data_IF_469937010053
#
_entry.id   IF_469937010053
#
_cell.length_a   1.000
_cell.length_b   1.000
_cell.length_c   1.000
_cell.angle_alpha   90.00
_cell.angle_beta   90.00
_cell.angle_gamma   90.00
#
_symmetry.space_group_name_H-M   'P 1'
#
loop_
_entity.id
_entity.type
_entity.pdbx_description
1 polymer ?
#
# COMPACT_ATOMS: atom_id res chain seq x y z
N UNK A 1 28.62 -29.99 -0.38
CA UNK A 1 29.13 -28.65 0.09
C UNK A 1 28.25 -28.31 1.23
N UNK A 2 27.43 -27.33 1.12
CA UNK A 2 25.87 -26.87 1.40
C UNK A 2 25.73 -27.76 2.93
N UNK A 3 25.51 -29.05 2.73
CA UNK A 3 25.11 -29.24 4.31
C UNK A 3 26.47 -29.56 5.38
N UNK A 4 27.94 -29.12 4.94
CA UNK A 4 28.81 -28.59 5.86
C UNK A 4 28.83 -27.27 6.57
N UNK A 5 28.74 -26.41 6.01
CA UNK A 5 28.53 -25.17 6.32
C UNK A 5 27.43 -25.04 7.29
N UNK A 6 25.98 -25.45 7.26
CA UNK A 6 25.13 -25.31 7.74
C UNK A 6 25.40 -26.35 9.46
N UNK A 7 26.30 -27.23 9.08
CA UNK A 7 26.47 -27.98 10.35
C UNK A 7 27.57 -27.46 11.58
N UNK A 8 28.26 -26.04 10.75
CA UNK A 8 29.27 -24.71 11.20
C UNK A 8 28.31 -24.14 11.92
N UNK A 9 27.23 -23.19 11.45
CA UNK A 9 26.84 -22.63 12.02
C UNK A 9 25.92 -22.73 13.11
N UNK A 10 25.18 -24.14 13.15
CA UNK A 10 24.34 -24.85 14.49
C UNK A 10 25.04 -24.73 15.95
N UNK A 11 26.93 -24.67 15.35
CA UNK A 11 27.91 -24.98 16.68
C UNK A 11 28.24 -23.53 17.14
N UNK A 12 27.69 -22.67 16.39
CA UNK A 12 28.52 -21.02 17.23
C UNK A 12 27.25 -20.42 17.54
N UNK A 13 26.50 -20.77 17.88
CA UNK A 13 24.95 -20.56 18.30
C UNK A 13 24.81 -21.00 19.45
N UNK A 14 25.33 -21.67 20.61
CA UNK A 14 24.81 -22.03 22.16
C UNK A 14 25.11 -20.89 22.69
N UNK A 15 24.58 -20.77 23.54
CA UNK A 15 23.62 -20.02 24.91
C UNK A 15 25.20 -20.10 25.47
N UNK A 16 25.94 -18.87 25.87
CA UNK A 16 26.82 -19.44 26.50
C UNK A 16 26.11 -19.11 28.09
N UNK A 17 26.14 -20.21 28.83
CA UNK A 17 25.28 -19.76 30.34
C UNK A 17 26.68 -19.61 31.40
N UNK A 18 26.27 -18.20 30.94
CA UNK A 18 27.29 -17.63 32.13
C UNK A 18 26.55 -17.28 33.40
N UNK A 19 26.98 -18.60 33.84
CA UNK A 19 26.14 -18.79 35.70
C UNK A 19 26.60 -17.80 36.56
N UNK A 20 26.55 -16.96 36.02
CA UNK A 20 26.66 -15.25 36.90
C UNK A 20 25.16 -14.90 37.95
N UNK A 21 25.05 -15.43 38.46
CA UNK A 21 24.25 -15.35 39.62
C UNK A 21 24.44 -14.25 40.17
N UNK A 22 23.89 -13.00 39.34
CA UNK A 22 23.70 -11.60 40.08
C UNK A 22 22.54 -11.83 41.20
N UNK A 23 23.66 -11.90 42.52
CA UNK A 23 23.05 -11.20 43.95
C UNK A 23 23.24 -10.12 44.07
N UNK A 24 21.49 -10.00 43.51
CA UNK A 24 21.02 -8.21 43.95
C UNK A 24 21.17 -8.15 45.63
N UNK A 25 21.71 -7.25 46.30
CA UNK A 25 21.90 -7.22 47.61
C UNK A 25 20.52 -6.36 47.98
N UNK A 26 20.26 -6.73 49.26
CA UNK A 26 18.86 -6.38 49.75
C UNK A 26 19.16 -4.63 49.97
N UNK A 27 18.21 -4.32 49.81
CA UNK A 27 17.66 -2.72 49.87
C UNK A 27 18.02 -2.72 51.14
N UNK A 28 18.24 -1.63 51.59
CA UNK A 28 18.36 -0.85 53.07
C UNK A 28 16.93 -1.02 53.79
N UNK A 29 16.68 -0.76 55.14
CA UNK A 29 15.43 -0.38 54.98
C UNK A 29 15.71 0.94 55.21
N UNK A 30 14.22 1.69 54.55
CA UNK A 30 13.29 3.17 54.52
C UNK A 30 13.00 3.29 55.69
N UNK A 31 13.88 4.31 56.86
CA UNK A 31 13.71 5.31 57.95
C UNK A 31 12.24 5.24 57.86
N UNK A 32 11.47 4.96 59.07
CA UNK A 32 10.32 5.55 59.54
C UNK A 32 10.31 7.73 59.23
N UNK A 33 11.02 8.08 59.54
CA UNK A 33 11.32 9.43 59.93
C UNK A 33 11.04 10.81 58.84
N UNK A 34 11.05 10.25 57.44
CA UNK A 34 10.30 10.84 56.34
C UNK A 34 8.72 10.99 55.84
N UNK A 35 7.98 10.24 56.91
CA UNK A 35 6.82 10.67 56.72
C UNK A 35 5.39 12.17 57.15
N UNK A 36 6.70 12.73 57.59
CA UNK A 36 5.84 13.81 57.66
C UNK A 36 5.21 14.94 56.94
N UNK A 37 6.19 15.05 56.09
CA UNK A 37 6.33 16.66 55.02
C UNK A 37 4.84 16.69 53.66
N UNK A 38 4.97 15.41 53.47
CA UNK A 38 3.54 15.55 52.21
C UNK A 38 2.31 15.00 52.70
N UNK A 39 1.63 15.72 53.59
CA UNK A 39 -0.02 15.47 53.40
C UNK A 39 -0.66 16.93 52.23
N UNK A 40 -0.05 16.74 51.08
CA UNK A 40 -0.67 17.31 50.49
C UNK A 40 -2.46 16.93 49.85
N UNK A 41 -3.39 17.29 49.94
CA UNK A 41 -4.37 16.45 50.02
C UNK A 41 -4.46 15.72 48.27
N UNK A 42 -4.67 14.50 48.29
CA UNK A 42 -4.91 13.63 47.23
C UNK A 42 -6.16 14.09 46.08
N UNK A 43 -6.99 14.75 46.45
CA UNK A 43 -7.97 15.60 45.78
C UNK A 43 -7.16 17.09 45.02
N UNK A 44 -6.18 17.66 45.12
CA UNK A 44 -5.50 17.97 44.45
C UNK A 44 -4.82 17.76 43.58
N UNK A 45 -3.91 16.79 43.83
CA UNK A 45 -3.49 15.92 42.45
C UNK A 45 -4.18 15.36 41.85
N UNK A 46 -5.36 15.17 42.05
CA UNK A 46 -6.63 14.29 40.67
C UNK A 46 -7.08 15.59 40.20
N UNK A 47 -7.88 16.94 40.71
CA UNK A 47 -8.16 17.94 40.58
C UNK A 47 -7.07 18.66 39.33
N UNK A 48 -5.60 18.80 39.79
CA UNK A 48 -4.60 19.51 39.13
C UNK A 48 -4.22 18.47 37.69
N UNK A 49 -4.78 17.06 37.66
CA UNK A 49 -4.20 15.97 36.52
C UNK A 49 -5.73 16.12 35.31
N UNK A 50 -6.87 15.90 35.85
CA UNK A 50 -8.00 16.45 35.24
C UNK A 50 -8.03 18.02 34.61
N UNK A 51 -7.69 18.92 35.19
CA UNK A 51 -7.50 20.19 34.15
C UNK A 51 -6.28 20.21 33.09
N UNK A 52 -5.43 19.51 33.75
CA UNK A 52 -4.19 19.33 32.36
C UNK A 52 -4.26 18.17 31.33
N UNK A 53 -5.42 17.20 31.87
CA UNK A 53 -5.89 16.23 30.49
C UNK A 53 -6.66 17.26 29.45
N UNK A 54 -7.40 17.53 30.03
CA UNK A 54 -8.35 18.88 29.27
C UNK A 54 -7.50 19.70 28.35
N UNK A 55 -6.53 20.63 29.20
CA UNK A 55 -6.05 21.66 28.06
C UNK A 55 -5.05 21.12 27.21
N UNK A 56 -4.82 19.79 27.07
CA UNK A 56 -4.69 19.00 25.88
C UNK A 56 -5.21 18.72 24.87
N UNK A 57 -6.78 18.13 24.98
CA UNK A 57 -7.87 17.57 24.37
C UNK A 57 -7.83 18.89 23.41
N UNK A 58 -8.32 20.32 24.14
CA UNK A 58 -8.19 21.43 23.70
C UNK A 58 -7.61 22.20 22.95
N UNK A 59 -6.00 21.52 23.60
CA UNK A 59 -5.12 22.37 22.51
C UNK A 59 -4.88 21.26 21.06
N UNK A 60 -5.17 20.48 21.15
CA UNK A 60 -5.02 19.20 19.93
C UNK A 60 -6.15 19.54 18.87
N UNK A 61 -7.48 20.28 19.47
CA UNK A 61 -8.72 20.79 18.80
C UNK A 61 -8.60 21.82 17.93
N UNK A 62 -7.75 22.79 18.74
CA UNK A 62 -7.06 24.19 18.09
C UNK A 62 -6.45 24.46 17.23
N UNK A 63 -5.43 23.77 17.19
CA UNK A 63 -4.01 23.46 16.28
C UNK A 63 -4.93 22.67 14.82
N UNK A 64 -5.64 21.32 15.37
CA UNK A 64 -6.31 20.79 13.41
C UNK A 64 -7.28 21.62 13.17
N UNK A 65 -7.99 22.68 13.85
CA UNK A 65 -8.87 23.35 13.04
C UNK A 65 -7.95 24.38 12.53
N UNK A 66 -6.93 25.31 12.97
CA UNK A 66 -6.39 26.04 11.65
C UNK A 66 -5.17 25.71 10.85
N UNK A 67 -5.09 23.87 11.16
CA UNK A 67 -4.31 23.72 9.43
C UNK A 67 -5.66 23.05 8.12
N UNK A 68 -6.52 22.77 8.74
CA UNK A 68 -7.89 22.67 7.74
C UNK A 68 -8.27 23.88 7.35
N UNK A 69 -8.46 25.25 7.95
CA UNK A 69 -8.81 26.13 6.98
C UNK A 69 -7.84 26.82 5.89
N UNK A 70 -6.79 26.27 5.84
CA UNK A 70 -5.55 27.00 4.52
C UNK A 70 -5.76 25.83 3.30
N UNK A 71 -6.15 24.78 3.13
CA UNK A 71 -6.01 24.08 1.82
C UNK A 71 -7.19 24.30 1.22
N UNK A 72 -8.84 24.42 1.52
CA UNK A 72 -10.02 24.36 0.53
C UNK A 72 -10.59 25.73 0.58
N UNK A 73 -10.10 26.40 -0.29
CA UNK A 73 -10.60 27.78 -0.76
C UNK A 73 -11.27 27.61 -2.11
N UNK A 74 -11.78 26.80 -2.34
CA UNK A 74 -12.27 26.59 -4.04
C UNK A 74 -12.63 27.69 -4.55
N UNK A 75 -12.36 28.55 -5.34
CA UNK A 75 -12.47 29.56 -6.57
C UNK A 75 -13.66 28.94 -6.99
N UNK A 76 -14.37 29.91 -6.29
CA UNK A 76 -16.39 29.77 -7.17
C UNK A 76 -16.03 30.41 -8.66
N UNK A 77 -16.57 28.91 -9.07
CA UNK A 77 -16.86 29.18 -10.29
C UNK A 77 -18.44 29.49 -10.58
N UNK A 78 -19.28 29.98 -10.51
CA UNK A 78 -20.98 30.27 -10.91
C UNK A 78 -20.96 29.10 -11.82
N UNK A 79 -21.56 27.99 -11.82
CA UNK A 79 -21.92 26.65 -12.66
C UNK A 79 -23.54 27.04 -12.74
N UNK A 80 -24.16 27.56 -13.69
CA UNK A 80 -25.52 27.49 -13.80
C UNK A 80 -25.82 26.16 -13.70
N UNK A 81 -27.00 26.60 -12.93
CA UNK A 81 -28.02 25.20 -12.54
C UNK A 81 -29.01 24.83 -13.86
N UNK A 82 -28.70 23.64 -14.37
CA UNK A 82 -29.14 23.17 -15.46
C UNK A 82 -30.12 21.92 -14.52
N UNK A 83 -31.51 22.29 -14.60
CA UNK A 83 -32.19 21.29 -14.26
C UNK A 83 -32.89 20.39 -15.16
N UNK A 84 -32.35 19.14 -15.20
CA UNK A 84 -32.81 18.04 -16.46
C UNK A 84 -33.48 16.95 -15.19
N UNK A 85 -34.84 17.01 -15.14
CA UNK A 85 -35.39 15.91 -15.15
C UNK A 85 -36.16 15.02 -15.95
N UNK A 86 -35.32 13.81 -15.68
CA UNK A 86 -35.86 12.56 -16.41
C UNK A 86 -35.94 11.53 -15.94
N UNK A 87 -37.13 11.11 -14.40
CA UNK A 87 -38.47 10.63 -15.20
C UNK A 87 -38.48 9.11 -15.02
N UNK A 88 -38.60 8.59 -13.71
CA UNK A 88 -39.03 7.31 -13.70
C UNK A 88 -39.60 6.70 -14.59
N UNK A 89 -39.29 5.19 -15.29
CA UNK A 89 -40.13 4.72 -15.75
C UNK A 89 -39.77 3.28 -16.05
N UNK A 90 -40.67 2.63 -15.24
CA UNK A 90 -41.37 1.17 -15.62
C UNK A 90 -40.06 -0.19 -15.37
N UNK A 91 -40.76 -0.91 -14.21
CA UNK A 91 -40.95 -2.31 -14.07
C UNK A 91 -41.21 -3.13 -15.32
N UNK A 92 -40.65 -4.35 -15.33
CA UNK A 92 -41.29 -4.92 -16.08
C UNK A 92 -40.23 -6.35 -15.88
N UNK A 93 -41.00 -7.15 -14.86
CA UNK A 93 -41.28 -8.79 -15.03
C UNK A 93 -40.94 -9.67 -16.18
N UNK A 94 -40.04 -10.34 -15.84
CA UNK A 94 -40.02 -11.46 -16.27
C UNK A 94 -38.68 -12.95 -16.74
N UNK A 95 -38.92 -13.72 -15.88
CA UNK A 95 -37.37 -14.83 -16.17
C UNK A 95 -37.95 -15.70 -17.51
N UNK A 96 -37.09 -16.41 -17.93
CA UNK A 96 -37.41 -17.49 -18.31
C UNK A 96 -36.34 -18.53 -17.37
N UNK A 97 -36.68 -19.74 -16.81
CA UNK A 97 -36.17 -21.32 -16.78
C UNK A 97 -35.84 -21.48 -18.35
N UNK A 98 -34.76 -21.81 -18.78
CA UNK A 98 -34.24 -23.28 -19.88
C UNK A 98 -33.29 -23.81 -19.11
N UNK A 99 -33.20 -24.81 -18.93
CA UNK A 99 -31.96 -26.14 -19.29
C UNK A 99 -31.82 -26.29 -20.45
N UNK A 100 -31.31 -27.25 -21.19
CA UNK A 100 -30.94 -28.04 -21.75
C UNK A 100 -29.42 -28.16 -22.16
N UNK A 101 -29.05 -30.07 -21.67
CA UNK A 101 -27.81 -30.66 -21.66
C UNK A 101 -27.58 -30.79 -23.73
N UNK A 102 -26.44 -30.55 -23.88
CA UNK A 102 -26.12 -31.47 -25.24
C UNK A 102 -24.13 -31.41 -25.29
N UNK A 103 -23.58 -32.50 -25.40
CA UNK A 103 -22.73 -33.36 -25.51
C UNK A 103 -22.85 -33.60 -27.38
N UNK A 104 -21.80 -32.55 -28.05
CA UNK A 104 -21.50 -32.46 -29.38
C UNK A 104 -19.87 -32.81 -29.06
N UNK A 105 -19.47 -34.17 -29.64
CA UNK A 105 -18.22 -34.56 -30.15
C UNK A 105 -18.32 -33.90 -31.67
N UNK A 106 -16.69 -33.52 -31.67
CA UNK A 106 -16.22 -33.52 -33.05
C UNK A 106 -16.27 -32.74 -34.26
N UNK A 107 -16.06 -31.55 -34.33
CA UNK A 107 -16.00 -30.77 -35.69
C UNK A 107 -14.79 -30.59 -35.68
N UNK A 108 -13.72 -31.13 -36.51
CA UNK A 108 -12.62 -30.90 -37.39
C UNK A 108 -13.11 -29.39 -37.81
N UNK A 109 -12.06 -27.87 -37.24
CA UNK A 109 -12.12 -26.82 -37.79
C UNK A 109 -11.19 -26.83 -39.25
N UNK A 110 -12.20 -26.46 -40.31
CA UNK A 110 -11.15 -26.45 -41.32
C UNK A 110 -10.08 -25.11 -41.37
N UNK A 111 -9.06 -25.56 -41.69
CA UNK A 111 -7.63 -24.74 -41.77
C UNK A 111 -8.43 -23.65 -43.09
N UNK A 112 -8.63 -21.66 -42.85
CA UNK A 112 -8.59 -21.05 -43.79
C UNK A 112 -7.41 -20.61 -44.61
N UNK A 113 -7.95 -21.12 -45.82
CA UNK A 113 -6.75 -21.08 -46.55
C UNK A 113 -6.05 -19.47 -46.80
N UNK A 114 -4.89 -19.47 -46.75
CA UNK A 114 -4.61 -17.99 -47.48
C UNK A 114 -4.91 -17.22 -48.43
N UNK A 115 -5.79 -16.01 -48.35
CA UNK A 115 -5.80 -15.29 -49.62
C UNK A 115 -4.61 -14.26 -50.13
N UNK A 116 -3.89 -14.45 -50.99
CA UNK A 116 -3.33 -13.73 -51.15
C UNK A 116 -3.14 -12.41 -52.09
N UNK A 117 -3.46 -11.29 -51.35
CA UNK A 117 -3.84 -10.52 -51.66
C UNK A 117 -2.51 -9.98 -52.81
N UNK A 118 -2.83 -8.85 -53.93
CA UNK A 118 -2.60 -8.23 -54.83
C UNK A 118 -1.66 -7.49 -54.41
N UNK A 119 -0.55 -7.03 -54.78
CA UNK A 119 0.67 -6.00 -54.92
C UNK A 119 0.24 -5.13 -54.81
N UNK A 120 -0.52 -3.63 -53.87
CA UNK A 120 -0.58 -2.61 -53.95
C UNK A 120 0.60 -1.81 -54.54
N UNK A 121 0.10 -1.41 -55.91
CA UNK A 121 1.47 -0.56 -56.33
C UNK A 121 1.61 1.06 -55.29
N UNK A 122 2.96 0.49 -55.18
CA UNK A 122 3.57 1.80 -54.36
C UNK A 122 3.39 3.50 -55.00
N UNK A 123 2.37 4.04 -54.51
CA UNK A 123 2.41 5.37 -54.96
C UNK A 123 3.75 6.37 -54.78
N UNK A 124 4.03 7.79 -56.04
CA UNK A 124 5.58 8.02 -55.69
C UNK A 124 5.81 8.63 -54.68
N UNK A 125 6.89 8.69 -54.04
CA UNK A 125 7.12 9.75 -52.59
C UNK A 125 7.38 10.71 -53.31
N UNK A 126 6.24 11.45 -52.77
CA UNK A 126 7.00 13.07 -52.72
C UNK A 126 7.92 13.58 -52.21
N UNK A 127 8.84 14.22 -53.37
CA UNK A 127 10.13 15.31 -52.97
C UNK A 127 10.05 15.99 -51.56
N UNK A 128 10.86 15.90 -50.70
CA UNK A 128 10.65 16.92 -49.53
C UNK A 128 10.86 17.82 -49.71
N UNK A 129 9.78 19.02 -49.30
CA UNK A 129 9.69 20.54 -48.87
C UNK A 129 11.28 20.71 -48.54
N UNK A 130 11.90 21.93 -49.44
CA UNK A 130 12.97 22.59 -48.81
C UNK A 130 13.28 23.02 -47.49
N UNK A 131 13.86 22.79 -46.81
CA UNK A 131 13.90 22.94 -45.13
C UNK A 131 14.30 24.82 -45.05
N UNK A 132 12.99 24.46 -43.99
CA UNK A 132 12.33 25.60 -43.61
C UNK A 132 13.53 26.11 -42.32
N UNK A 133 14.04 27.15 -42.24
CA UNK A 133 15.20 27.63 -41.36
C UNK A 133 14.83 27.69 -39.89
N UNK A 134 15.56 26.40 -39.44
CA UNK A 134 15.60 26.31 -37.70
C UNK A 134 15.42 27.44 -36.77
N UNK A 135 14.47 27.42 -35.88
CA UNK A 135 14.14 28.47 -34.95
C UNK A 135 15.44 28.30 -34.01
N UNK A 136 16.23 29.40 -33.67
CA UNK A 136 17.36 29.26 -32.66
C UNK A 136 17.03 28.90 -31.52
N UNK A 137 17.60 28.02 -31.44
CA UNK A 137 17.80 27.05 -30.23
C UNK A 137 17.57 27.95 -29.13
N UNK A 138 16.65 27.99 -27.98
CA UNK A 138 16.83 28.83 -26.29
C UNK A 138 16.83 27.70 -26.04
N UNK A 139 18.64 28.36 -25.35
CA UNK A 139 19.38 27.37 -24.53
C UNK A 139 17.88 27.13 -22.85
N UNK A 140 17.34 26.10 -23.04
CA UNK A 140 16.36 25.86 -21.84
C UNK A 140 17.44 26.14 -20.83
N UNK A 141 16.98 27.03 -19.68
CA UNK A 141 17.46 27.40 -18.41
C UNK A 141 17.58 26.00 -17.79
N UNK A 142 19.28 25.95 -17.38
CA UNK A 142 19.81 25.15 -16.40
C UNK A 142 18.74 24.64 -15.09
N UNK A 143 18.18 23.88 -15.50
CA UNK A 143 16.92 23.09 -14.27
C UNK A 143 17.98 23.63 -12.86
N UNK A 144 17.64 24.49 -12.15
CA UNK A 144 17.94 24.49 -10.67
C UNK A 144 18.01 23.04 -9.90
N UNK A 145 19.19 22.17 -9.59
CA UNK A 145 19.00 20.64 -8.97
C UNK A 145 18.49 20.75 -7.99
N UNK A 146 16.98 20.22 -8.02
CA UNK A 146 16.13 20.11 -6.84
C UNK A 146 16.98 19.67 -5.67
N UNK A 147 16.49 20.05 -4.44
CA UNK A 147 17.41 20.04 -3.13
C UNK A 147 16.67 18.30 -2.91
N UNK A 148 18.11 17.72 -2.29
CA UNK A 148 18.47 16.56 -2.17
C UNK A 148 17.30 16.15 -1.09
N UNK A 149 16.23 15.17 -1.26
CA UNK A 149 15.36 14.70 -0.29
C UNK A 149 16.06 13.82 0.18
N UNK A 150 16.41 13.83 1.98
CA UNK A 150 16.81 12.95 3.02
C UNK A 150 15.74 11.29 2.88
N UNK A 151 16.20 10.81 2.29
CA UNK A 151 15.53 9.41 2.27
C UNK A 151 15.41 8.93 4.03
N UNK A 152 14.28 8.06 4.03
CA UNK A 152 14.42 7.25 5.32
C UNK A 152 15.96 6.66 5.38
N UNK A 153 16.31 6.39 6.75
CA UNK A 153 17.33 4.84 7.34
C UNK A 153 17.07 3.71 6.17
N UNK A 154 17.04 3.26 5.81
CA UNK A 154 16.76 1.96 5.07
C UNK A 154 15.78 2.02 4.24
N UNK A 155 15.41 2.85 3.72
CA UNK A 155 14.55 2.94 2.64
C UNK A 155 15.29 2.86 1.42
N UNK A 156 15.03 2.45 0.25
CA UNK A 156 15.52 2.23 -0.98
C UNK A 156 14.03 2.68 -2.34
N UNK A 157 14.79 3.56 -2.95
CA UNK A 157 14.49 4.18 -3.80
C UNK A 157 14.41 3.33 -5.02
N UNK A 158 12.67 3.13 -5.63
CA UNK A 158 12.77 1.58 -6.69
C UNK A 158 11.84 2.34 -7.84
N UNK A 159 11.36 1.55 -8.92
CA UNK A 159 10.84 1.62 -10.31
C UNK A 159 10.04 0.42 -10.54
N UNK A 160 8.77 0.49 -10.45
CA UNK A 160 7.76 -0.28 -10.79
C UNK A 160 8.19 -0.54 -11.99
N UNK A 161 8.26 -2.34 -12.74
CA UNK A 161 8.68 -2.93 -13.56
C UNK A 161 7.36 -3.88 -13.69
N UNK A 162 6.92 -4.59 -12.98
CA UNK A 162 6.16 -5.26 -13.12
C UNK A 162 4.96 -5.72 -11.83
N UNK A 163 3.77 -6.27 -12.08
CA UNK A 163 2.97 -6.51 -10.98
C UNK A 163 2.48 -8.02 -11.22
N UNK A 164 2.77 -8.73 -10.53
CA UNK A 164 2.47 -10.33 -10.26
C UNK A 164 1.32 -10.45 -9.93
N UNK A 165 1.27 -10.19 -8.51
CA UNK A 165 -0.04 -9.87 -7.84
C UNK A 165 -0.28 -8.80 -7.17
N UNK A 166 -1.18 -8.58 -6.95
CA UNK A 166 -1.66 -7.07 -5.60
C UNK A 166 -0.71 -7.09 -4.45
N UNK A 167 0.07 -7.94 -4.28
CA UNK A 167 1.04 -8.18 -2.77
C UNK A 167 2.21 -8.83 -3.41
N UNK A 168 2.57 -9.38 -4.39
CA UNK A 168 3.72 -9.37 -5.19
C UNK A 168 4.32 -8.65 -6.00
N UNK A 169 5.57 -7.69 -6.22
CA UNK A 169 5.36 -6.46 -7.46
C UNK A 169 6.77 -6.68 -7.28
N UNK A 170 7.19 -6.21 -8.72
CA UNK A 170 8.71 -6.40 -9.50
C UNK A 170 8.57 -5.03 -9.36
N UNK A 171 10.27 -4.60 -9.17
CA UNK A 171 10.51 -3.37 -8.83
C UNK A 171 11.92 -4.04 -9.40
N UNK A 172 12.92 -2.68 -10.11
CA UNK A 172 13.83 -1.87 -9.56
C UNK A 172 14.53 -1.72 -8.89
N UNK A 173 15.83 -2.00 -8.05
CA UNK A 173 15.99 -1.60 -6.77
C UNK A 173 17.36 -1.26 -7.00
N UNK A 174 18.29 0.09 -7.06
CA UNK A 174 19.47 -0.12 -7.54
C UNK A 174 20.00 -0.48 -8.91
N UNK A 175 19.22 -0.37 -9.75
CA UNK A 175 19.41 -1.06 -11.15
C UNK A 175 19.22 -2.61 -11.47
N UNK A 176 18.72 -3.19 -10.18
CA UNK A 176 18.72 -4.31 -10.34
C UNK A 176 17.05 -4.69 -10.30
N UNK A 177 16.77 -5.88 -11.01
CA UNK A 177 15.34 -6.24 -10.73
C UNK A 177 14.96 -7.32 -9.38
N UNK A 178 13.97 -7.02 -8.75
CA UNK A 178 13.87 -7.53 -7.43
C UNK A 178 12.46 -7.74 -7.42
N UNK A 179 12.02 -9.00 -6.85
CA UNK A 179 10.45 -9.19 -6.38
C UNK A 179 10.40 -9.13 -5.00
N UNK A 180 9.34 -7.64 -4.77
CA UNK A 180 8.92 -7.15 -3.43
C UNK A 180 7.43 -8.15 -3.36
N UNK A 181 7.42 -8.65 -1.43
CA UNK A 181 6.24 -9.09 -1.39
C UNK A 181 6.04 -7.73 0.03
N UNK A 182 4.77 -7.72 -0.31
CA UNK A 182 3.91 -6.76 0.79
C UNK A 182 3.92 -7.36 2.46
N UNK A 183 4.64 -6.91 3.17
CA UNK A 183 4.62 -7.73 4.64
C UNK A 183 3.59 -7.40 5.45
N UNK A 184 2.90 -8.28 6.05
CA UNK A 184 2.13 -8.60 6.95
C UNK A 184 0.17 -8.54 6.60
N UNK A 185 0.10 -8.49 5.00
CA UNK A 185 -1.02 -8.61 4.77
C UNK A 185 -1.12 -9.72 3.44
N UNK A 186 -2.50 -10.26 2.97
CA UNK A 186 -2.96 -11.20 2.54
C UNK A 186 -3.92 -10.45 1.13
N UNK A 187 -3.99 -10.93 0.12
CA UNK A 187 -4.74 -10.36 -1.02
C UNK A 187 -5.58 -11.74 -1.29
N UNK A 188 -7.12 -11.97 -1.92
CA UNK A 188 -7.32 -12.68 -2.39
C UNK A 188 -7.03 -13.44 -3.44
N UNK A 189 -6.79 -14.60 -4.25
CA UNK A 189 -5.95 -14.74 -5.58
C UNK A 189 -7.32 -14.20 -6.81
N UNK A 190 -6.23 -14.08 -7.76
CA UNK A 190 -7.44 -13.60 -8.81
C UNK A 190 -7.83 -14.92 -9.60
N UNK A 191 -7.81 -15.92 -9.22
CA UNK A 191 -8.18 -17.27 -9.65
C UNK A 191 -9.12 -17.60 -8.54
N UNK A 192 -9.50 -17.27 -7.47
CA UNK A 192 -10.38 -17.42 -6.53
C UNK A 192 -11.80 -18.19 -6.89
N UNK A 193 -11.95 -19.17 -6.57
CA UNK A 193 -13.45 -19.87 -6.81
C UNK A 193 -14.26 -18.94 -6.53
N UNK A 194 -14.21 -17.87 -5.53
CA UNK A 194 -15.54 -17.28 -5.01
C UNK A 194 -15.61 -15.91 -6.08
N UNK A 195 -16.52 -15.89 -7.26
CA UNK A 195 -16.15 -14.50 -8.11
C UNK A 195 -16.23 -13.42 -7.66
N UNK A 196 -16.80 -13.06 -6.40
CA UNK A 196 -16.48 -11.80 -5.79
C UNK A 196 -14.74 -11.48 -5.16
N UNK A 197 -14.45 -12.54 -4.71
CA UNK A 197 -13.00 -12.36 -4.27
C UNK A 197 -12.12 -11.99 -5.18
N UNK A 198 -12.40 -13.00 -6.79
CA UNK A 198 -11.50 -13.15 -7.86
C UNK A 198 -11.57 -11.37 -8.34
N UNK A 199 -12.81 -10.63 -7.75
CA UNK A 199 -13.16 -9.19 -8.58
C UNK A 199 -12.30 -8.15 -7.41
N UNK A 200 -12.46 -8.76 -6.41
CA UNK A 200 -11.57 -7.72 -5.32
C UNK A 200 -9.90 -8.06 -5.86
N UNK A 201 -9.22 -8.52 -5.88
CA UNK A 201 -8.17 -8.92 -6.35
C UNK A 201 -7.39 -8.44 -7.57
N UNK A 202 -8.01 -8.40 -8.66
CA UNK A 202 -8.56 -7.46 -9.34
C UNK A 202 -8.30 -6.12 -9.48
N UNK A 203 -9.29 -5.51 -8.73
CA UNK A 203 -9.42 -4.25 -7.79
C UNK A 203 -8.03 -3.35 -7.13
N UNK A 204 -7.56 -4.51 -5.95
CA UNK A 204 -6.29 -4.41 -5.53
C UNK A 204 -5.14 -4.18 -6.32
N UNK A 205 -4.89 -5.27 -7.45
CA UNK A 205 -3.90 -5.19 -8.37
C UNK A 205 -4.17 -3.49 -9.20
N UNK A 206 -5.37 -3.24 -9.66
CA UNK A 206 -5.35 -2.11 -10.17
C UNK A 206 -4.79 -0.96 -9.60
N UNK A 207 -5.08 -1.00 -7.82
CA UNK A 207 -4.89 0.24 -7.18
C UNK A 207 -2.97 0.28 -7.04
N UNK A 208 -2.63 -0.89 -6.85
CA UNK A 208 -1.46 -0.99 -6.64
C UNK A 208 -0.93 -0.20 -7.68
N UNK A 209 -0.76 -0.85 -9.54
CA UNK A 209 -0.48 -0.15 -10.56
C UNK A 209 -0.96 1.21 -10.48
N UNK A 210 -1.61 1.68 -10.07
CA UNK A 210 -2.59 3.61 -9.89
C UNK A 210 -1.44 4.41 -9.23
N UNK A 211 -1.31 3.68 -8.03
CA UNK A 211 -0.31 4.32 -7.31
C UNK A 211 1.27 4.20 -7.26
N UNK A 212 1.30 2.62 -7.90
CA UNK A 212 2.93 2.72 -8.52
C UNK A 212 3.46 3.49 -9.69
N UNK A 213 2.27 3.66 -10.48
CA UNK A 213 2.55 4.57 -11.90
C UNK A 213 1.95 5.92 -11.50
N UNK A 214 3.56 6.61 -11.61
CA UNK A 214 3.46 8.42 -11.54
C UNK A 214 3.75 8.87 -10.36
N UNK A 215 4.20 7.64 -9.51
CA UNK A 215 4.66 8.42 -7.91
C UNK A 215 6.09 7.59 -8.21
N UNK A 216 7.06 8.38 -7.13
CA UNK A 216 8.40 7.83 -6.64
C UNK A 216 8.20 7.07 -5.28
N UNK A 217 8.68 5.89 -5.69
CA UNK A 217 8.78 4.64 -4.96
C UNK A 217 9.61 4.27 -4.08
N UNK A 218 9.14 3.94 -2.76
CA UNK A 218 10.44 3.79 -1.91
C UNK A 218 9.80 2.58 -0.97
N UNK A 219 10.96 1.52 -1.07
CA UNK A 219 11.05 0.38 -0.57
C UNK A 219 11.15 0.73 1.00
N UNK A 220 11.18 -0.02 1.75
CA UNK A 220 11.14 -0.29 3.32
C UNK A 220 11.11 -1.61 3.87
N UNK A 221 12.82 -2.37 3.36
CA UNK A 221 12.36 -4.03 3.54
C UNK A 221 11.97 -4.48 5.26
N UNK A 222 12.12 -5.32 5.56
CA UNK A 222 12.13 -5.99 7.22
C UNK A 222 13.31 -6.11 7.36
N UNK A 223 14.20 -6.68 6.42
CA UNK A 223 15.69 -7.34 6.49
C UNK A 223 15.73 -8.62 6.15
N UNK A 224 13.96 -9.34 6.25
CA UNK A 224 13.94 -10.71 5.80
C UNK A 224 13.47 -11.24 3.99
N UNK A 225 13.81 -12.03 3.91
CA UNK A 225 13.69 -12.79 2.65
C UNK A 225 12.56 -13.46 2.82
N UNK A 226 11.84 -13.49 1.52
CA UNK A 226 10.78 -14.43 1.37
C UNK A 226 11.66 -16.14 1.11
N UNK A 227 10.24 -16.97 1.03
CA UNK A 227 10.71 -18.78 0.56
C UNK A 227 11.24 -18.62 -0.88
N UNK A 228 11.60 -17.33 -1.82
CA UNK A 228 11.88 -18.13 -3.16
C UNK A 228 12.90 -16.88 -3.50
N UNK A 229 13.25 -15.80 -1.54
CA UNK A 229 14.16 -14.92 -2.15
C UNK A 229 13.96 -13.65 -2.28
N UNK A 230 12.46 -13.13 -2.11
CA UNK A 230 11.82 -12.26 -2.42
C UNK A 230 12.02 -10.91 -1.29
N UNK A 231 11.81 -9.64 -1.57
CA UNK A 231 12.36 -8.77 -0.39
C UNK A 231 11.03 -8.82 -0.40
N UNK A 232 10.86 -9.11 1.65
CA UNK A 232 10.03 -8.62 2.32
C UNK A 232 10.04 -7.20 2.90
N UNK A 233 8.48 -6.25 2.95
CA UNK A 233 8.61 -4.79 3.05
C UNK A 233 7.63 -4.03 2.65
N UNK A 234 8.01 -2.99 3.25
CA UNK A 234 6.89 -2.08 2.87
C UNK A 234 7.04 -1.65 1.57
N UNK A 235 5.67 -0.85 0.82
CA UNK A 235 5.83 -0.08 -0.47
C UNK A 235 5.65 1.36 0.06
N UNK A 236 5.76 1.98 0.04
CA UNK A 236 5.37 3.99 -0.18
C UNK A 236 5.40 4.75 -1.59
N UNK A 237 4.13 5.09 -2.25
CA UNK A 237 4.33 5.59 -3.63
C UNK A 237 3.74 7.02 -3.12
N UNK A 238 4.84 7.69 -3.82
CA UNK A 238 4.22 9.30 -3.21
C UNK A 238 4.01 9.63 -1.56
N UNK A 239 4.74 9.06 -0.70
CA UNK A 239 4.84 8.88 0.50
C UNK A 239 3.27 8.45 0.98
N UNK A 240 2.27 7.53 -0.12
CA UNK A 240 1.31 6.72 0.61
C UNK A 240 2.07 5.16 0.47
N UNK A 241 1.69 4.63 2.18
CA UNK A 241 1.73 2.98 1.80
C UNK A 241 0.73 2.34 1.54
N UNK A 242 0.88 1.49 0.75
CA UNK A 242 0.45 0.55 -0.44
C UNK A 242 -0.60 -0.24 0.11
N UNK A 243 0.54 -0.76 1.32
CA UNK A 243 -0.04 -2.24 1.82
C UNK A 243 -1.08 -1.85 2.98
N UNK A 244 -1.22 -0.80 3.63
CA UNK A 244 -2.13 0.24 4.33
C UNK A 244 -3.11 0.42 3.52
N UNK A 245 -2.93 0.79 2.87
CA UNK A 245 -3.96 1.51 2.13
C UNK A 245 -4.80 0.46 1.21
N UNK A 246 -4.48 -0.82 0.74
CA UNK A 246 -5.15 -1.77 0.37
C UNK A 246 -6.23 -2.26 1.43
N UNK A 247 -5.42 -2.48 2.63
CA UNK A 247 -6.13 -2.85 4.36
C UNK A 247 -7.37 -2.26 4.07
N UNK A 248 -7.44 -0.67 4.27
CA UNK A 248 -8.38 0.18 4.24
C UNK A 248 -9.38 0.33 3.42
N UNK A 249 -9.14 -0.16 2.29
CA UNK A 249 -10.06 -0.22 1.41
C UNK A 249 -10.74 -1.82 1.23
N UNK A 250 -9.93 -2.37 2.28
CA UNK A 250 -10.51 -3.59 2.54
C UNK A 250 -10.35 -4.84 1.39
N UNK A 251 -9.30 -4.59 0.51
CA UNK A 251 -8.88 -5.39 -0.40
C UNK A 251 -8.00 -6.32 0.09
N UNK A 252 -7.05 -6.28 1.22
CA UNK A 252 -6.63 -6.90 2.14
C UNK A 252 -6.71 -7.48 3.30
N UNK A 253 -6.29 -8.23 3.98
CA UNK A 253 -6.44 -9.02 5.05
C UNK A 253 -5.24 -8.81 6.00
N UNK A 254 -5.04 -8.36 7.31
CA UNK A 254 -4.16 -8.61 8.25
C UNK A 254 -3.80 -10.06 8.30
N UNK A 255 -2.52 -10.23 8.26
CA UNK A 255 -1.88 -11.51 8.44
C UNK A 255 -1.04 -11.21 9.56
N UNK A 256 -0.77 -12.14 10.74
CA UNK A 256 -0.02 -11.96 11.80
C UNK A 256 1.66 -12.30 11.58
N UNK A 257 1.79 -12.01 10.50
CA UNK A 257 3.12 -12.47 9.84
C UNK A 257 4.67 -11.38 10.42
N UNK A 258 5.24 -11.53 10.50
CA UNK A 258 6.78 -11.09 11.46
C UNK A 258 6.56 -9.43 10.79
N UNK A 259 5.81 -8.74 10.94
CA UNK A 259 6.18 -7.52 10.86
C UNK A 259 6.42 -6.20 12.21
N UNK A 260 7.16 -5.15 12.19
CA UNK A 260 7.43 -4.78 13.12
C UNK A 260 6.12 -4.29 13.83
N UNK A 261 5.96 -4.12 15.14
CA UNK A 261 4.93 -4.11 16.32
C UNK A 261 4.18 -2.82 15.47
N UNK A 262 4.60 -1.34 15.60
CA UNK A 262 4.23 -0.18 15.21
C UNK A 262 3.31 -0.05 13.55
N UNK A 263 3.70 -1.12 12.82
CA UNK A 263 3.30 -0.86 11.49
C UNK A 263 1.99 -2.35 11.61
N UNK A 264 2.04 -3.21 12.52
CA UNK A 264 1.57 -4.39 12.63
C UNK A 264 -0.19 -3.33 13.39
N UNK A 265 0.55 -2.63 14.41
CA UNK A 265 -0.67 -2.00 14.96
C UNK A 265 -1.61 -1.17 13.89
N UNK A 266 -1.05 -0.11 13.31
CA UNK A 266 -1.76 0.22 11.83
C UNK A 266 -2.35 -0.24 11.00
N UNK A 267 -2.09 -1.18 10.65
CA UNK A 267 -2.66 -2.06 10.01
C UNK A 267 -3.84 -2.81 10.52
N UNK A 268 -3.82 -3.32 12.20
CA UNK A 268 -4.99 -3.36 12.49
C UNK A 268 -5.96 -2.75 12.62
N UNK A 269 -5.91 -0.91 12.90
CA UNK A 269 -6.30 -0.24 13.18
C UNK A 269 -6.95 0.20 11.78
N UNK A 270 -6.20 -0.12 10.63
CA UNK A 270 -6.74 0.18 9.20
C UNK A 270 -8.03 -1.15 8.98
N UNK A 271 -7.56 -2.12 9.15
CA UNK A 271 -8.65 -3.75 9.48
C UNK A 271 -10.34 -3.39 9.84
N UNK A 272 -9.63 -2.65 10.60
CA UNK A 272 -10.82 -2.50 12.18
C UNK A 272 -11.69 -1.61 11.38
N UNK A 273 -11.37 -0.37 10.80
CA UNK A 273 -12.25 0.51 10.23
C UNK A 273 -12.51 0.15 8.81
N UNK A 274 -11.67 -0.07 8.26
CA UNK A 274 -12.68 -1.06 6.83
C UNK A 274 -13.66 -2.19 7.64
N UNK A 275 -13.87 -2.90 8.34
CA UNK A 275 -15.01 -3.68 8.94
C UNK A 275 -15.88 -3.00 9.28
N UNK A 276 -16.15 -1.92 10.13
CA UNK A 276 -16.60 -0.80 10.53
C UNK A 276 -17.33 -0.46 9.39
N UNK A 277 -17.31 -0.09 8.28
CA UNK A 277 -17.24 0.76 6.97
C UNK A 277 -17.84 -0.36 6.13
N UNK A 278 -18.23 -1.66 6.27
CA UNK A 278 -18.19 -2.66 5.58
C UNK A 278 -17.96 -2.84 4.32
N UNK A 279 -16.48 -2.25 4.11
CA UNK A 279 -16.12 -2.12 2.69
C UNK A 279 -15.37 -3.35 2.08
N UNK A 280 -15.00 -4.02 0.36
CA UNK A 280 -14.33 -4.72 -0.13
C UNK A 280 -14.74 -6.03 0.64
N UNK A 281 -13.64 -6.53 1.42
CA UNK A 281 -13.61 -8.18 2.66
C UNK A 281 -14.69 -8.12 3.16
N UNK A 282 -15.32 -7.10 3.72
CA UNK A 282 -15.88 -6.52 4.87
C UNK A 282 -17.49 -6.63 4.74
N UNK A 283 -17.91 -6.92 3.27
CA UNK A 283 -19.78 -6.25 3.31
C UNK A 283 -20.39 -6.70 4.58
N UNK A 284 -21.65 -5.77 5.03
CA UNK A 284 -22.38 -6.45 6.12
C UNK A 284 -23.25 -7.24 5.25
N UNK A 285 -24.03 -8.57 6.18
CA UNK A 285 -24.89 -9.14 5.75
C UNK A 285 -26.22 -8.54 6.11
#
# INVERSE_FOLDING_TARGET
MIKRLLKQFKASNAPQDDGTEVWLDPLPPIEPSRRRALRLPIWVLVAGLTLWAGAIVAGAVWVGSRVYSRVTAPAARPVATALVAVRESAMHTSAPSATPARTIAGITQPQPSATTEPPTAEPPTPEPPAAEPEPPTTESPAEEPAPAVELPAGSYPARLTGIDSAVRIELEVEGAARTLQLAGIVVPARDDPDERRAALAAQAEALTTLLGQGSPLLVDPTGELGTEGELVGRLSAGGIDVGLELVRQGLAEVTGADVEEDYAAQLAVAQDDARAACVGLWTCP
#
